data_IF_480192965245
#
_entry.id   IF_480192965245
#
_cell.length_a   1.000
_cell.length_b   1.000
_cell.length_c   1.000
_cell.angle_alpha   90.00
_cell.angle_beta   90.00
_cell.angle_gamma   90.00
#
_symmetry.space_group_name_H-M   'P 1'
#
loop_
_entity.id
_entity.type
_entity.pdbx_description
1 polymer ?
#
# COMPACT_ATOMS: atom_id res chain seq x y z
N UNK A 1 3.63 2.99 2.22
CA UNK A 1 3.81 4.25 1.89
C UNK A 1 4.41 5.50 2.68
N UNK A 2 5.84 5.97 2.05
CA UNK A 2 6.08 6.94 3.03
C UNK A 2 5.96 8.15 3.04
N UNK A 3 5.06 8.33 4.16
CA UNK A 3 4.04 9.26 4.50
C UNK A 3 4.83 11.26 4.69
N UNK A 4 4.78 11.41 3.18
CA UNK A 4 5.18 12.64 2.46
C UNK A 4 3.90 13.56 3.17
N UNK A 5 2.79 12.81 3.16
CA UNK A 5 1.29 13.85 3.34
C UNK A 5 1.36 14.56 4.25
N UNK A 6 2.09 14.26 5.60
CA UNK A 6 1.92 15.56 6.96
C UNK A 6 2.96 16.75 6.50
N UNK A 7 3.71 16.82 5.00
CA UNK A 7 4.56 17.86 4.75
C UNK A 7 4.02 18.63 3.84
N UNK A 8 2.69 17.67 2.97
CA UNK A 8 2.31 18.33 2.01
C UNK A 8 0.95 19.03 2.66
N UNK A 9 0.57 18.66 3.68
CA UNK A 9 -0.75 18.89 4.63
C UNK A 9 -0.30 20.28 5.32
N UNK A 10 0.84 20.39 5.97
CA UNK A 10 1.19 22.07 6.13
C UNK A 10 1.72 22.57 4.80
N UNK A 11 1.63 21.96 3.42
CA UNK A 11 1.80 22.98 2.38
C UNK A 11 0.66 23.63 1.82
N UNK A 12 -0.62 22.63 2.00
CA UNK A 12 -1.83 23.16 1.74
C UNK A 12 -2.72 23.76 2.48
N UNK A 13 -2.02 24.43 3.70
CA UNK A 13 -2.30 25.15 4.78
C UNK A 13 -1.62 26.44 4.50
N UNK A 14 -0.75 26.43 4.19
CA UNK A 14 0.53 27.64 4.11
C UNK A 14 0.13 28.18 2.50
N UNK A 15 0.46 29.79 2.39
CA UNK A 15 0.14 30.13 1.34
C UNK A 15 1.10 30.24 0.36
N UNK A 16 2.20 29.44 0.99
CA UNK A 16 3.34 30.13 -0.26
C UNK A 16 3.81 28.29 -1.42
N UNK A 17 3.84 29.21 -2.63
CA UNK A 17 4.41 28.14 -3.61
C UNK A 17 5.52 27.72 -3.33
N UNK A 18 5.73 26.40 -3.44
CA UNK A 18 7.06 25.35 -3.38
C UNK A 18 6.80 24.64 -4.96
N UNK A 19 7.87 24.56 -6.16
CA UNK A 19 8.14 23.99 -6.53
C UNK A 19 8.05 22.16 -6.49
N UNK A 20 7.05 21.85 -7.64
CA UNK A 20 6.81 20.16 -7.60
C UNK A 20 8.41 19.66 -7.91
N UNK A 21 9.28 19.71 -8.11
CA UNK A 21 10.76 20.06 -8.31
C UNK A 21 11.41 19.48 -7.57
N UNK A 22 10.78 19.21 -6.12
CA UNK A 22 11.33 18.79 -4.74
C UNK A 22 10.59 17.22 -4.53
N UNK A 23 9.48 16.96 -5.02
CA UNK A 23 9.25 15.72 -5.26
C UNK A 23 9.86 14.81 -5.81
N UNK A 24 9.98 13.36 -5.16
CA UNK A 24 10.14 12.07 -5.87
C UNK A 24 9.66 12.09 -7.07
N UNK A 25 9.89 12.21 -8.04
CA UNK A 25 9.86 12.25 -9.45
C UNK A 25 8.75 11.43 -9.70
N UNK A 26 8.30 10.20 -9.52
CA UNK A 26 7.46 9.43 -10.06
C UNK A 26 6.56 9.39 -9.13
N UNK A 27 6.44 9.95 -7.71
CA UNK A 27 5.12 10.44 -6.85
C UNK A 27 4.60 11.64 -7.07
N UNK A 28 5.25 12.78 -8.03
CA UNK A 28 4.91 14.08 -8.74
C UNK A 28 3.49 13.32 -9.54
N UNK A 29 2.99 12.27 -10.67
CA UNK A 29 2.02 12.37 -10.67
C UNK A 29 0.92 12.25 -10.12
N UNK A 30 0.96 11.10 -8.62
CA UNK A 30 -0.09 10.93 -7.31
C UNK A 30 -0.17 12.25 -6.95
N UNK A 31 0.48 13.21 -6.33
CA UNK A 31 0.19 14.31 -6.21
C UNK A 31 -0.39 15.23 -6.75
N UNK A 32 -0.33 15.29 -8.35
CA UNK A 32 -0.96 16.05 -9.35
C UNK A 32 -2.17 15.83 -9.09
N UNK A 33 -2.78 14.23 -9.01
CA UNK A 33 -3.97 14.14 -9.12
C UNK A 33 -4.66 13.66 -7.98
N UNK A 34 -4.16 14.33 -6.62
CA UNK A 34 -4.60 14.83 -5.40
C UNK A 34 -4.81 15.97 -5.72
N UNK A 35 -4.45 16.84 -6.10
CA UNK A 35 -4.98 18.08 -6.36
C UNK A 35 -5.73 18.64 -7.55
N UNK A 36 -5.80 17.82 -8.36
CA UNK A 36 -6.81 17.87 -9.22
C UNK A 36 -8.15 17.15 -8.87
N UNK A 37 -8.22 16.42 -7.60
CA UNK A 37 -9.28 15.49 -6.78
C UNK A 37 -10.24 17.20 -6.23
N UNK A 38 -8.63 17.75 -5.29
CA UNK A 38 -9.36 18.67 -4.32
C UNK A 38 -10.16 19.96 -5.49
N UNK A 39 -9.75 20.72 -6.42
CA UNK A 39 -10.21 21.64 -7.31
C UNK A 39 -11.66 20.99 -7.70
N UNK A 40 -12.02 19.88 -8.16
CA UNK A 40 -12.72 18.99 -8.47
C UNK A 40 -14.00 19.28 -7.63
N UNK A 41 -13.62 19.30 -6.41
CA UNK A 41 -14.66 19.32 -5.42
C UNK A 41 -14.76 20.34 -5.23
N UNK A 42 -14.14 21.55 -5.23
CA UNK A 42 -14.40 22.76 -5.80
C UNK A 42 -15.33 23.13 -6.63
N UNK A 43 -15.38 22.30 -7.93
CA UNK A 43 -15.97 22.63 -9.10
C UNK A 43 -14.68 23.39 -9.99
N UNK A 44 -13.80 23.56 -9.98
CA UNK A 44 -12.95 24.09 -10.58
C UNK A 44 -12.24 22.74 -11.99
N UNK A 45 -13.03 22.48 -12.82
CA UNK A 45 -12.87 21.66 -13.59
C UNK A 45 -11.68 22.10 -14.61
N UNK A 46 -11.52 23.21 -14.83
CA UNK A 46 -10.25 23.80 -15.85
C UNK A 46 -8.89 23.44 -14.93
N UNK A 47 -8.80 23.75 -13.92
CA UNK A 47 -7.46 23.46 -12.82
C UNK A 47 -7.43 22.11 -12.50
N UNK A 48 -8.10 21.25 -12.46
CA UNK A 48 -8.41 19.95 -12.55
C UNK A 48 -7.83 19.10 -13.24
N UNK A 49 -8.44 19.43 -15.02
CA UNK A 49 -8.18 18.97 -16.07
C UNK A 49 -7.07 19.21 -16.12
N UNK A 50 -5.98 20.66 -16.05
CA UNK A 50 -5.00 21.14 -16.31
C UNK A 50 -3.70 20.00 -15.38
N UNK A 51 -4.24 19.67 -14.00
CA UNK A 51 -3.42 18.80 -13.08
C UNK A 51 -3.10 17.56 -13.68
N UNK A 52 -4.19 17.01 -14.35
CA UNK A 52 -4.34 15.71 -14.39
C UNK A 52 -3.41 15.40 -15.85
N UNK A 53 -2.81 16.41 -16.60
CA UNK A 53 -1.88 16.15 -17.77
C UNK A 53 -0.42 15.28 -17.20
N UNK A 54 -0.50 16.02 -15.66
CA UNK A 54 0.75 15.25 -15.08
C UNK A 54 0.58 14.39 -14.32
N UNK A 55 -0.48 13.58 -14.50
CA UNK A 55 -1.15 12.35 -13.72
C UNK A 55 -0.72 10.40 -14.51
N UNK A 56 -0.03 11.35 -15.49
CA UNK A 56 0.38 10.31 -16.40
C UNK A 56 1.05 8.87 -16.11
N UNK A 57 0.65 8.20 -16.56
CA UNK A 57 1.69 6.82 -16.02
C UNK A 57 2.00 6.34 -14.70
N UNK A 58 1.20 6.72 -14.07
CA UNK A 58 1.86 6.33 -12.68
C UNK A 58 0.95 4.89 -11.57
N UNK A 59 1.52 4.10 -11.66
CA UNK A 59 1.23 3.12 -11.13
C UNK A 59 1.02 3.09 -9.37
N UNK A 60 1.30 4.72 -8.87
CA UNK A 60 0.54 5.08 -7.30
C UNK A 60 -0.79 5.31 -7.50
N UNK A 61 -1.60 6.19 -8.73
CA UNK A 61 -2.48 6.26 -8.74
C UNK A 61 -3.50 5.21 -8.81
N UNK A 62 -3.05 4.83 -7.84
CA UNK A 62 -4.74 3.40 -7.42
C UNK A 62 -5.64 3.63 -6.73
N UNK A 63 -6.55 2.99 -6.59
CA UNK A 63 -7.81 3.09 -5.49
C UNK A 63 -7.80 2.78 -4.05
N UNK A 64 -7.03 1.68 -3.66
CA UNK A 64 -6.43 1.68 -2.30
C UNK A 64 -5.64 3.14 -2.18
N UNK A 65 -4.14 3.48 -2.49
CA UNK A 65 -3.61 4.59 -2.64
C UNK A 65 -4.34 5.56 -2.16
N UNK A 66 -5.61 6.14 -3.52
CA UNK A 66 -5.95 7.13 -3.32
C UNK A 66 -7.35 7.04 -1.58
N UNK A 67 -7.62 6.01 -1.41
CA UNK A 67 -8.04 6.15 -0.33
C UNK A 67 -7.69 6.35 1.03
N UNK A 68 -6.19 5.55 1.14
CA UNK A 68 -5.39 6.44 2.07
C UNK A 68 -5.16 7.53 2.27
N UNK A 69 -4.57 8.27 1.12
CA UNK A 69 -4.62 10.18 1.05
C UNK A 69 -6.17 10.40 1.55
N UNK A 70 -7.27 9.81 1.90
CA UNK A 70 -8.56 10.45 2.70
C UNK A 70 -9.47 11.24 1.34
N UNK A 71 -9.15 10.67 0.23
CA UNK A 71 -10.01 11.00 -0.82
C UNK A 71 -11.59 10.73 -0.77
N UNK A 72 -12.29 10.35 0.41
CA UNK A 72 -13.55 9.96 1.10
C UNK A 72 -14.28 11.14 0.04
N UNK A 73 -14.63 11.81 -0.71
CA UNK A 73 -16.11 12.32 -0.96
C UNK A 73 -16.42 11.89 -2.51
N UNK A 74 -17.63 10.92 -2.76
CA UNK A 74 -17.59 10.21 -4.14
C UNK A 74 -17.83 11.05 -5.42
N UNK A 75 -18.79 11.97 -4.76
CA UNK A 75 -18.86 13.14 -5.55
C UNK A 75 -17.81 14.12 -6.23
N UNK A 76 -16.66 14.32 -5.66
CA UNK A 76 -15.69 14.88 -6.09
C UNK A 76 -15.16 13.80 -7.59
N UNK A 77 -15.18 12.40 -7.05
CA UNK A 77 -14.79 11.81 -8.26
C UNK A 77 -15.57 11.92 -9.49
N UNK A 78 -17.27 12.57 -9.18
CA UNK A 78 -17.69 12.30 -10.27
C UNK A 78 -17.30 13.51 -11.16
N UNK A 79 -17.03 15.04 -10.37
CA UNK A 79 -16.53 16.01 -11.05
C UNK A 79 -14.86 15.92 -11.89
N UNK A 80 -14.13 14.87 -11.56
CA UNK A 80 -13.15 14.51 -11.46
C UNK A 80 -13.43 13.70 -13.16
N UNK A 81 -13.95 13.15 -12.93
CA UNK A 81 -14.18 11.66 -14.21
C UNK A 81 -15.00 12.78 -15.39
N UNK A 82 -15.42 13.80 -15.05
CA UNK A 82 -16.14 14.98 -15.90
C UNK A 82 -15.17 15.12 -16.71
N UNK A 83 -14.10 16.17 -16.00
CA UNK A 83 -12.54 17.12 -15.76
C UNK A 83 -12.05 16.55 -16.98
N UNK A 84 -11.79 14.85 -16.60
CA UNK A 84 -11.19 14.31 -17.70
C UNK A 84 -11.51 13.57 -19.14
N UNK A 85 -12.83 13.49 -19.09
CA UNK A 85 -13.57 13.15 -20.04
C UNK A 85 -13.87 14.22 -21.32
N UNK A 86 -13.91 15.54 -20.82
CA UNK A 86 -14.01 16.67 -21.28
C UNK A 86 -12.54 17.32 -22.11
N UNK A 87 -11.14 16.62 -21.43
CA UNK A 87 -10.31 17.31 -21.72
C UNK A 87 -9.25 16.58 -22.38
N UNK A 88 -9.49 14.59 -22.25
CA UNK A 88 -9.20 14.36 -23.14
C UNK A 88 -9.44 14.09 -24.38
N UNK A 89 -9.34 13.34 -25.49
CA UNK A 89 -9.77 12.49 -26.78
C UNK A 89 -10.20 11.23 -26.32
N UNK A 90 -11.38 10.88 -26.97
CA UNK A 90 -11.72 9.69 -26.49
C UNK A 90 -11.16 8.32 -26.95
N UNK A 91 -10.48 8.33 -27.74
CA UNK A 91 -9.28 7.19 -28.05
C UNK A 91 -7.86 7.14 -27.53
N UNK A 92 -7.67 8.50 -26.39
CA UNK A 92 -6.34 8.28 -25.56
C UNK A 92 -6.63 7.09 -24.53
N UNK A 93 -5.71 6.31 -24.62
CA UNK A 93 -5.81 5.29 -23.71
C UNK A 93 -5.50 5.52 -22.21
N UNK A 94 -4.49 6.51 -21.64
CA UNK A 94 -4.81 7.43 -20.51
C UNK A 94 -5.55 7.81 -19.91
N UNK A 95 -6.83 8.56 -21.00
CA UNK A 95 -8.19 8.53 -20.71
C UNK A 95 -8.86 7.69 -19.85
N UNK A 96 -8.71 6.90 -20.68
CA UNK A 96 -10.10 5.54 -20.57
C UNK A 96 -9.27 4.88 -19.20
N UNK A 97 -7.82 4.71 -18.88
CA UNK A 97 -7.20 4.05 -17.89
C UNK A 97 -7.62 4.88 -16.12
N UNK A 98 -7.43 6.57 -16.39
CA UNK A 98 -7.45 7.19 -15.58
C UNK A 98 -9.06 7.15 -15.19
N UNK A 99 -9.74 7.19 -16.12
CA UNK A 99 -11.30 6.89 -15.82
C UNK A 99 -11.92 5.73 -15.08
N UNK A 100 -11.53 4.63 -15.34
CA UNK A 100 -11.40 3.05 -15.26
C UNK A 100 -11.15 2.95 -13.45
N UNK A 101 -9.85 3.90 -13.04
CA UNK A 101 -9.26 4.46 -11.84
C UNK A 101 -10.56 4.66 -10.83
N UNK A 102 -10.77 5.89 -11.87
CA UNK A 102 -11.43 7.08 -10.73
C UNK A 102 -13.32 6.51 -10.88
N UNK A 103 -13.56 5.75 -11.49
CA UNK A 103 -15.01 4.64 -11.38
C UNK A 103 -14.51 3.74 -10.04
N UNK A 104 -13.39 2.90 -10.26
CA UNK A 104 -13.00 2.12 -9.46
C UNK A 104 -13.09 2.35 -7.93
N UNK A 105 -11.95 3.24 -8.08
CA UNK A 105 -12.11 4.50 -6.57
C UNK A 105 -13.48 4.84 -5.94
N UNK A 106 -13.76 5.55 -6.91
CA UNK A 106 -14.99 5.95 -6.15
C UNK A 106 -16.14 4.74 -5.29
N UNK A 107 -16.41 3.58 -6.21
CA UNK A 107 -16.92 2.08 -5.73
C UNK A 107 -16.46 1.60 -4.80
N UNK A 108 -14.48 1.41 -4.49
CA UNK A 108 -14.26 1.64 -3.54
C UNK A 108 -14.38 2.33 -2.05
N UNK A 109 -14.82 3.27 -2.22
CA UNK A 109 -14.60 4.19 -1.34
C UNK A 109 -16.39 3.71 -0.41
N UNK A 110 -17.12 3.78 -1.28
CA UNK A 110 -18.50 3.53 -0.63
C UNK A 110 -18.91 1.52 -1.07
N UNK A 111 -18.36 0.47 -0.35
CA UNK A 111 -18.59 -0.66 -1.46
C UNK A 111 -20.07 -1.21 -0.81
N UNK A 112 -20.06 -1.68 -1.65
CA UNK A 112 -21.28 -3.33 -1.50
C UNK A 112 -21.10 -4.39 -2.28
N UNK A 113 -21.96 -4.93 -2.06
CA UNK A 113 -21.59 -6.76 -2.25
C UNK A 113 -21.61 -6.97 -3.92
N UNK A 114 -22.36 -5.76 -4.31
CA UNK A 114 -22.53 -6.17 -6.06
C UNK A 114 -20.93 -6.06 -6.64
N UNK A 115 -20.37 -4.49 -6.12
CA UNK A 115 -18.82 -3.97 -6.36
C UNK A 115 -17.80 -5.15 -6.06
N UNK A 116 -18.23 -5.81 -5.21
CA UNK A 116 -17.22 -7.44 -4.57
C UNK A 116 -17.33 -8.19 -5.64
N UNK A 117 -18.75 -8.55 -5.74
CA UNK A 117 -18.88 -9.66 -7.12
C UNK A 117 -18.52 -9.53 -8.54
N UNK A 118 -18.90 -8.16 -9.10
CA UNK A 118 -18.97 -7.79 -10.65
C UNK A 118 -18.21 -6.74 -10.77
N UNK A 119 -17.51 -6.04 -9.42
CA UNK A 119 -16.82 -5.02 -10.13
C UNK A 119 -17.65 -3.74 -10.28
N UNK A 120 -17.35 -2.89 -10.86
CA UNK A 120 -17.67 -1.66 -12.00
C UNK A 120 -17.55 -1.81 -13.46
N UNK A 121 -18.52 -2.19 -14.08
CA UNK A 121 -18.88 -2.58 -16.05
C UNK A 121 -18.27 -1.26 -16.34
N UNK A 122 -18.79 -0.81 -16.33
CA UNK A 122 -18.23 1.03 -17.05
C UNK A 122 -16.25 0.71 -16.54
N UNK A 123 -16.19 0.68 -15.40
CA UNK A 123 -14.55 0.54 -15.70
C UNK A 123 -13.52 -0.35 -16.28
N UNK A 124 -14.36 -1.38 -16.08
CA UNK A 124 -13.70 -2.76 -16.67
C UNK A 124 -13.84 -2.53 -18.48
N UNK A 125 -14.83 -2.35 -19.24
CA UNK A 125 -15.39 -1.51 -20.33
C UNK A 125 -13.85 -0.58 -20.67
N UNK A 126 -13.71 0.24 -20.03
CA UNK A 126 -13.02 1.46 -20.33
C UNK A 126 -11.14 1.15 -20.37
N UNK A 127 -10.99 -0.17 -18.84
CA UNK A 127 -9.34 -0.74 -18.86
C UNK A 127 -9.42 -1.35 -20.14
N UNK A 128 -10.11 -2.72 -20.79
CA UNK A 128 -10.47 -2.98 -21.48
C UNK A 128 -9.86 -2.65 -23.15
N UNK A 129 -10.89 -1.30 -23.42
CA UNK A 129 -10.82 -0.67 -24.46
C UNK A 129 -8.87 -0.08 -24.76
N UNK A 130 -8.57 0.59 -23.33
CA UNK A 130 -6.80 1.08 -22.34
C UNK A 130 -6.02 -0.06 -23.31
N UNK A 131 -6.05 -1.20 -22.96
CA UNK A 131 -5.67 -2.27 -22.72
C UNK A 131 -5.58 -2.66 -25.29
N UNK A 132 -6.30 -3.11 -25.71
CA UNK A 132 -6.36 -2.84 -26.90
C UNK A 132 -5.78 -1.56 -27.88
N UNK A 133 -5.85 -0.20 -26.97
CA UNK A 133 -5.08 1.18 -27.56
C UNK A 133 -3.52 0.68 -26.86
N UNK A 134 -3.35 0.65 -26.37
CA UNK A 134 -1.86 0.30 -25.57
C UNK A 134 -1.55 -0.59 -24.21
N UNK A 135 -1.16 -2.13 -24.78
CA UNK A 135 -0.78 -3.16 -23.92
C UNK A 135 0.24 -2.58 -23.35
N UNK A 136 0.52 -1.44 -22.46
CA UNK A 136 1.74 -0.91 -21.49
C UNK A 136 1.02 -1.93 -20.20
N UNK A 137 2.41 -1.83 -19.33
CA UNK A 137 2.18 -2.85 -18.24
C UNK A 137 1.19 -2.37 -17.19
N UNK A 138 1.31 -1.24 -16.79
CA UNK A 138 0.93 0.14 -16.07
C UNK A 138 -0.96 -0.31 -16.25
N UNK A 139 -1.49 -0.02 -17.14
CA UNK A 139 -2.04 -0.73 -17.56
C UNK A 139 -3.09 -2.01 -17.04
N UNK A 140 -1.86 -2.95 -17.46
CA UNK A 140 -2.38 -4.56 -16.77
C UNK A 140 -2.40 -4.50 -15.19
N UNK A 141 -2.05 -3.56 -14.53
CA UNK A 141 -1.66 -3.71 -13.52
C UNK A 141 -3.48 -2.30 -12.87
N UNK A 142 -3.51 -1.86 -13.91
CA UNK A 142 -5.03 -1.12 -13.56
C UNK A 142 -6.11 -2.59 -13.78
N UNK A 143 -5.84 -3.03 -14.54
CA UNK A 143 -6.81 -3.48 -14.90
C UNK A 143 -6.86 -5.03 -13.43
N UNK A 144 -5.96 -5.34 -13.13
CA UNK A 144 -5.78 -5.82 -11.46
C UNK A 144 -6.76 -5.61 -10.97
N UNK A 145 -6.00 -4.18 -10.27
CA UNK A 145 -7.07 -3.10 -9.14
C UNK A 145 -8.90 -3.22 -9.49
N UNK A 146 -9.19 -3.53 -11.02
CA UNK A 146 -10.69 -3.27 -11.54
C UNK A 146 -11.23 -4.98 -11.45
N UNK A 147 -10.62 -6.06 -11.86
CA UNK A 147 -10.56 -7.41 -11.85
C UNK A 147 -11.37 -8.21 -10.96
N UNK A 148 -12.22 -8.42 -11.16
CA UNK A 148 -13.31 -9.42 -9.56
C UNK A 148 -13.03 -10.93 -9.76
N UNK A 149 -12.18 -11.33 -10.56
CA UNK A 149 -12.41 -12.75 -11.48
C UNK A 149 -11.01 -13.69 -10.24
N UNK A 150 -10.20 -13.11 -9.45
CA UNK A 150 -9.40 -13.69 -8.67
C UNK A 150 -8.99 -14.80 -8.66
N UNK A 151 -8.44 -15.19 -10.29
CA UNK A 151 -7.85 -16.64 -10.91
C UNK A 151 -7.02 -16.43 -11.54
N UNK A 152 -6.44 -17.41 -11.60
CA UNK A 152 -5.10 -17.48 -12.49
C UNK A 152 -4.55 -16.52 -13.89
N UNK A 153 -5.89 -16.26 -14.21
CA UNK A 153 -5.70 -14.57 -15.26
C UNK A 153 -5.59 -13.59 -14.50
N UNK A 154 -5.72 -13.40 -13.52
CA UNK A 154 -6.02 -12.16 -12.78
C UNK A 154 -4.50 -12.48 -12.07
N UNK A 155 -4.11 -13.22 -11.81
CA UNK A 155 -2.76 -13.52 -10.90
C UNK A 155 -1.62 -13.52 -12.29
N UNK A 156 -1.50 -13.79 -13.10
CA UNK A 156 -1.23 -13.33 -14.54
C UNK A 156 -0.32 -12.15 -14.88
N UNK A 157 -2.09 -11.44 -14.57
CA UNK A 157 -1.88 -9.95 -14.71
C UNK A 157 -0.85 -9.20 -13.56
N UNK A 158 -0.30 -9.99 -12.43
CA UNK A 158 0.09 -9.43 -11.48
C UNK A 158 1.47 -9.58 -11.59
N UNK A 159 2.00 -11.24 -12.25
CA UNK A 159 2.89 -11.43 -12.21
C UNK A 159 3.77 -10.32 -13.34
N UNK A 160 2.98 -10.47 -14.48
CA UNK A 160 3.68 -9.77 -15.49
C UNK A 160 3.81 -8.21 -15.24
N UNK A 161 2.99 -7.39 -14.53
CA UNK A 161 3.94 -6.59 -13.72
C UNK A 161 5.05 -6.60 -12.99
N UNK A 162 5.02 -7.56 -11.78
CA UNK A 162 6.26 -7.70 -11.42
C UNK A 162 7.17 -7.73 -11.72
N UNK A 163 7.21 -8.83 -13.18
CA UNK A 163 8.46 -9.12 -13.92
C UNK A 163 9.03 -7.99 -14.92
N UNK A 164 7.91 -6.96 -15.76
CA UNK A 164 8.02 -5.59 -16.27
C UNK A 164 9.08 -4.91 -15.21
N UNK A 165 8.41 -4.39 -13.78
CA UNK A 165 8.74 -3.63 -13.16
C UNK A 165 10.22 -4.14 -12.55
N UNK A 166 10.45 -5.31 -12.44
CA UNK A 166 11.52 -5.80 -11.38
C UNK A 166 13.00 -4.94 -12.36
N UNK A 167 13.46 -4.71 -13.21
CA UNK A 167 14.84 -4.16 -13.61
C UNK A 167 14.65 -2.56 -12.83
N UNK A 168 13.61 -2.09 -12.68
CA UNK A 168 13.14 -0.66 -11.88
C UNK A 168 12.52 -1.13 -10.56
N UNK A 169 12.82 -1.72 -9.85
CA UNK A 169 11.86 -2.65 -8.90
C UNK A 169 11.88 -2.14 -7.69
N UNK A 170 13.10 -1.18 -6.94
CA UNK A 170 13.20 -0.19 -6.47
C UNK A 170 11.82 1.14 -6.20
N UNK A 171 11.55 1.38 -7.71
CA UNK A 171 10.75 2.24 -7.85
C UNK A 171 9.45 1.99 -7.90
N UNK A 172 9.07 0.98 -8.09
CA UNK A 172 7.53 0.79 -8.49
C UNK A 172 7.14 -0.82 -7.66
N UNK A 173 7.66 -0.79 -6.55
CA UNK A 173 7.14 -2.36 -6.07
C UNK A 173 6.14 -2.00 -4.86
N UNK A 174 5.62 -0.81 -4.77
CA UNK A 174 4.79 -0.05 -3.45
C UNK A 174 3.02 -0.16 -4.19
N UNK A 175 3.17 -0.42 -5.72
CA UNK A 175 1.80 -0.61 -5.69
C UNK A 175 1.81 -1.82 -5.81
N UNK A 176 2.08 -3.30 -6.07
CA UNK A 176 1.72 -4.51 -5.01
C UNK A 176 1.19 -4.65 -4.17
N UNK A 177 1.87 -4.02 -2.97
CA UNK A 177 1.42 -4.15 -1.78
C UNK A 177 0.49 -3.26 -1.63
N UNK A 178 0.00 -2.00 -2.03
CA UNK A 178 -1.56 -1.45 -2.35
C UNK A 178 -2.52 -2.24 -3.09
N UNK A 179 -2.16 -3.54 -4.06
CA UNK A 179 -2.99 -4.12 -4.65
C UNK A 179 -3.47 -5.43 -3.63
N UNK A 180 -2.36 -5.59 -2.76
CA UNK A 180 -3.29 -6.79 -1.91
C UNK A 180 -3.66 -6.55 -0.73
N UNK A 181 -3.06 -5.00 -0.49
CA UNK A 181 -4.65 -4.53 0.59
C UNK A 181 -5.84 -4.09 0.00
N UNK A 182 -5.11 -3.98 -0.86
CA UNK A 182 -6.98 -3.31 -1.37
C UNK A 182 -7.76 -4.97 -1.42
N UNK A 183 -6.97 -6.41 -2.22
CA UNK A 183 -7.71 -7.22 -2.08
C UNK A 183 -8.26 -7.92 -0.89
N UNK A 184 -7.83 -7.52 0.09
CA UNK A 184 -7.94 -8.13 1.75
C UNK A 184 -9.06 -7.23 2.31
N UNK A 185 -8.87 -5.63 1.80
CA UNK A 185 -10.37 -5.03 2.10
C UNK A 185 -11.81 -5.43 1.93
N UNK A 186 -11.88 -6.43 0.30
CA UNK A 186 -12.66 -6.59 0.20
C UNK A 186 -13.68 -7.68 1.10
N UNK A 187 -12.67 -8.74 2.04
CA UNK A 187 -13.19 -9.62 3.32
C UNK A 187 -14.04 -8.88 4.46
N UNK A 188 -13.83 -7.74 4.19
CA UNK A 188 -14.47 -7.02 5.00
C UNK A 188 -16.07 -6.45 5.14
N UNK A 189 -16.54 -7.10 3.33
CA UNK A 189 -17.38 -6.49 2.95
C UNK A 189 -17.99 -7.62 2.02
N UNK A 190 -17.58 -9.08 2.45
CA UNK A 190 -18.54 -9.80 2.18
C UNK A 190 -18.47 -11.01 2.80
N UNK A 191 -19.30 -11.84 3.27
CA UNK A 191 -20.22 -12.93 3.80
C UNK A 191 -20.12 -14.26 2.91
N UNK A 192 -19.81 -13.85 2.01
CA UNK A 192 -20.43 -15.36 0.42
C UNK A 192 -19.28 -16.07 0.54
N UNK A 193 -19.52 -16.98 1.55
CA UNK A 193 -18.39 -18.11 1.77
C UNK A 193 -17.15 -19.00 0.59
N UNK A 194 -18.07 -18.56 -0.64
CA UNK A 194 -17.01 -18.98 -2.15
C UNK A 194 -16.38 -17.78 -1.95
N UNK A 195 -16.72 -16.97 -2.31
CA UNK A 195 -15.73 -15.46 -3.03
C UNK A 195 -14.84 -15.14 -1.84
N UNK A 196 -15.05 -15.33 -0.37
CA UNK A 196 -13.97 -15.20 0.87
C UNK A 196 -13.33 -16.40 0.57
N UNK A 197 -13.49 -17.29 0.09
CA UNK A 197 -12.65 -18.24 -0.26
C UNK A 197 -11.37 -18.26 -1.38
N UNK A 198 -11.97 -17.82 -2.29
CA UNK A 198 -11.21 -17.64 -3.66
C UNK A 198 -10.45 -16.03 -3.51
N UNK A 199 -10.43 -15.61 -2.62
CA UNK A 199 -9.97 -14.37 -2.23
C UNK A 199 -8.60 -14.70 -1.33
N UNK A 200 -9.17 -15.36 -0.26
CA UNK A 200 -7.80 -15.80 0.62
C UNK A 200 -6.98 -16.81 0.09
N UNK A 201 -7.31 -17.60 -1.18
CA UNK A 201 -6.64 -18.34 -1.37
C UNK A 201 -5.60 -17.32 -2.83
N UNK A 202 -6.01 -16.33 -3.33
CA UNK A 202 -5.67 -15.75 -4.30
C UNK A 202 -4.19 -15.09 -3.69
N UNK A 203 -5.14 -14.24 -2.25
CA UNK A 203 -4.02 -13.86 -1.48
C UNK A 203 -2.53 -14.41 -0.92
N UNK A 204 -2.92 -15.79 -0.23
CA UNK A 204 -2.24 -16.36 0.60
C UNK A 204 -0.88 -17.56 -0.21
N UNK A 205 -1.55 -17.83 -1.54
CA UNK A 205 -1.04 -18.39 -2.59
C UNK A 205 -0.60 -17.89 -4.03
N UNK A 206 -0.71 -16.27 -4.18
CA UNK A 206 -0.54 -15.67 -5.19
C UNK A 206 0.29 -14.83 -5.24
N UNK A 207 -0.28 -13.46 -4.46
CA UNK A 207 0.22 -12.40 -4.31
C UNK A 207 1.68 -12.53 -3.22
N UNK A 208 1.37 -13.34 -1.61
CA UNK A 208 2.59 -13.19 -0.48
C UNK A 208 3.52 -13.56 -1.44
N UNK A 209 3.41 -14.45 -1.77
CA UNK A 209 4.57 -15.46 -2.54
C UNK A 209 5.41 -14.31 -3.62
N UNK A 210 4.72 -13.75 -4.32
CA UNK A 210 5.14 -12.12 -5.39
C UNK A 210 5.46 -11.36 -4.25
N UNK A 211 5.20 -10.91 -3.37
CA UNK A 211 5.44 -9.94 -2.45
C UNK A 211 6.30 -10.32 -1.34
N UNK A 212 6.38 -11.33 -1.31
CA UNK A 212 7.80 -11.78 -0.66
C UNK A 212 9.47 -12.25 -1.40
N UNK A 213 9.15 -12.60 -2.18
CA UNK A 213 10.38 -12.24 -3.68
C UNK A 213 10.27 -11.03 -3.62
N UNK A 214 9.46 -10.10 -3.73
CA UNK A 214 10.16 -8.75 -3.70
C UNK A 214 10.81 -7.70 -2.75
N UNK A 215 10.06 -8.69 -1.32
CA UNK A 215 11.67 -8.03 -0.45
C UNK A 215 12.85 -8.59 -0.68
N UNK A 216 12.58 -9.72 -1.38
CA UNK A 216 14.10 -10.67 -1.45
C UNK A 216 14.93 -10.13 -2.52
N UNK A 217 14.39 -9.67 -3.07
CA UNK A 217 14.90 -8.70 -4.60
C UNK A 217 14.98 -7.22 -4.40
N UNK A 218 14.55 -6.53 -3.56
CA UNK A 218 14.89 -5.13 -3.14
C UNK A 218 16.51 -5.22 -2.06
N UNK A 219 16.31 -6.82 -1.56
CA UNK A 219 17.83 -7.13 -0.47
C UNK A 219 18.85 -7.18 -1.75
N UNK A 220 18.60 -7.54 -2.79
CA UNK A 220 19.87 -7.67 -3.66
C UNK A 220 20.22 -6.44 -4.34
N UNK A 221 19.92 -5.69 -4.51
CA UNK A 221 19.99 -3.92 -5.12
C UNK A 221 20.50 -2.77 -4.02
N UNK A 222 20.56 -3.62 -2.64
CA UNK A 222 20.87 -2.37 -1.21
C UNK A 222 22.19 -1.39 -2.04
N UNK A 223 22.79 -1.90 -2.54
CA UNK A 223 24.05 -0.97 -3.49
C UNK A 223 24.41 -0.43 -4.23
N UNK A 224 22.77 -0.37 -5.07
CA UNK A 224 22.73 0.21 -5.74
C UNK A 224 22.32 1.68 -5.77
N UNK A 225 21.69 2.52 -4.47
CA UNK A 225 21.28 3.65 -3.78
C UNK A 225 21.20 3.47 -2.00
N UNK A 226 21.61 4.95 -2.11
CA UNK A 226 21.39 4.91 -0.28
C UNK A 226 20.14 4.66 0.26
N UNK A 227 18.83 4.97 -0.80
CA UNK A 227 17.59 4.95 -0.73
C UNK A 227 16.99 3.33 -0.49
N UNK A 228 17.81 2.26 -1.16
CA UNK A 228 17.42 1.52 -0.85
C UNK A 228 17.29 0.37 -0.13
N UNK A 229 18.04 0.44 0.78
CA UNK A 229 17.88 0.14 2.52
C UNK A 229 16.72 1.01 3.03
N UNK A 230 16.01 2.12 3.05
CA UNK A 230 14.82 2.83 3.17
C UNK A 230 13.07 1.90 2.14
N UNK A 231 13.57 1.95 1.09
CA UNK A 231 13.32 0.76 0.43
C UNK A 231 12.96 -0.46 1.06
N UNK A 232 13.86 -1.28 1.48
CA UNK A 232 13.60 -2.58 1.87
C UNK A 232 13.14 -2.60 3.26
N UNK A 233 13.10 -1.57 4.06
CA UNK A 233 12.63 -1.52 5.37
C UNK A 233 10.91 -1.38 5.28
N UNK A 234 10.50 -0.17 3.89
CA UNK A 234 9.03 -0.14 4.00
C UNK A 234 8.55 -1.27 3.35
N UNK A 235 9.24 -1.79 2.22
CA UNK A 235 8.78 -3.21 2.07
C UNK A 235 8.21 -4.24 2.87
N UNK A 236 10.12 -4.73 3.88
CA UNK A 236 9.55 -5.30 4.25
C UNK A 236 8.31 -5.20 5.70
N UNK A 237 8.18 -3.67 6.27
CA UNK A 237 6.97 -3.33 7.01
C UNK A 237 5.30 -3.57 6.46
N UNK A 238 5.33 -3.42 4.99
CA UNK A 238 4.18 -3.68 4.54
C UNK A 238 3.97 -4.79 4.59
N UNK A 239 5.02 -5.88 3.93
CA UNK A 239 4.68 -7.08 4.32
C UNK A 239 4.63 -7.51 5.44
N UNK A 240 5.11 -7.08 6.63
CA UNK A 240 4.87 -7.56 8.12
C UNK A 240 3.58 -7.12 8.84
N UNK A 241 2.66 -6.33 8.22
CA UNK A 241 1.47 -5.47 7.69
C UNK A 241 0.48 -6.48 7.72
N UNK A 242 0.83 -7.13 6.49
CA UNK A 242 -0.34 -7.62 5.80
C UNK A 242 -0.74 -8.98 6.23
N UNK A 243 0.91 -9.41 6.77
CA UNK A 243 0.53 -10.70 7.68
C UNK A 243 0.05 -11.10 8.63
N UNK A 244 -0.14 -9.82 9.29
CA UNK A 244 -0.69 -9.73 10.54
C UNK A 244 -2.00 -9.83 10.24
N UNK A 245 -2.04 -8.78 9.36
CA UNK A 245 -3.66 -9.00 9.03
C UNK A 245 -4.29 -10.41 8.80
N UNK A 246 -3.26 -10.54 8.15
CA UNK A 246 -3.91 -12.18 7.46
C UNK A 246 -4.02 -12.58 8.90
N UNK A 247 -2.99 -13.33 9.86
CA UNK A 247 -2.97 -13.92 10.70
C UNK A 247 -3.74 -13.90 11.71
N UNK A 248 -4.33 -12.94 11.81
CA UNK A 248 -5.55 -12.32 12.68
C UNK A 248 -6.76 -12.23 12.04
N UNK A 249 -7.41 -12.56 10.81
CA UNK A 249 -8.35 -12.54 10.31
C UNK A 249 -8.60 -14.22 10.52
N UNK A 250 -10.20 -13.71 10.60
CA UNK A 250 -11.08 -15.19 10.96
C UNK A 250 -11.30 -16.08 9.16
N UNK A 251 -11.36 -14.91 8.79
CA UNK A 251 -11.42 -15.65 7.06
C UNK A 251 -9.98 -16.75 6.26
N UNK A 252 -9.26 -16.45 7.10
CA UNK A 252 -8.19 -17.69 6.44
C UNK A 252 -7.87 -18.89 7.46
N UNK A 253 -7.76 -19.83 6.90
CA UNK A 253 -7.82 -21.17 7.71
C UNK A 253 -6.60 -21.27 7.75
N UNK A 254 -5.98 -22.71 8.75
CA UNK A 254 -4.56 -22.66 9.76
C UNK A 254 -3.24 -23.04 8.25
N UNK A 255 -4.08 -23.85 7.34
CA UNK A 255 -2.92 -24.27 5.87
C UNK A 255 -2.39 -22.65 5.45
N UNK A 256 -3.06 -22.01 5.10
CA UNK A 256 -3.54 -20.51 4.20
C UNK A 256 -2.19 -19.87 5.53
N UNK A 257 -2.51 -19.14 6.66
CA UNK A 257 -1.91 -18.95 7.83
C UNK A 257 -0.56 -19.32 8.08
N UNK A 258 -0.54 -20.58 8.26
CA UNK A 258 0.94 -21.30 8.11
C UNK A 258 1.84 -21.04 6.54
N UNK A 259 1.46 -21.10 5.84
CA UNK A 259 2.28 -20.80 4.61
C UNK A 259 2.75 -19.17 4.49
N UNK A 260 1.80 -18.41 4.97
CA UNK A 260 1.51 -17.10 4.64
C UNK A 260 2.88 -16.64 5.39
N UNK A 261 2.66 -17.39 7.16
CA UNK A 261 3.51 -17.03 8.28
C UNK A 261 5.27 -17.45 7.74
N UNK A 262 5.28 -18.79 7.03
CA UNK A 262 6.73 -19.29 6.78
C UNK A 262 7.43 -18.73 5.69
N UNK A 263 6.55 -18.55 4.32
CA UNK A 263 7.39 -17.46 3.33
C UNK A 263 7.76 -15.78 3.97
N UNK A 264 6.83 -15.37 4.66
CA UNK A 264 6.89 -13.89 4.86
C UNK A 264 8.18 -14.19 5.81
N UNK A 265 7.71 -15.47 7.10
CA UNK A 265 9.26 -14.98 7.99
C UNK A 265 10.45 -15.37 7.28
N UNK A 266 10.68 -16.08 6.14
CA UNK A 266 11.71 -16.48 5.29
C UNK A 266 12.52 -14.87 4.78
N UNK A 267 11.35 -13.86 4.28
CA UNK A 267 11.65 -12.99 3.25
C UNK A 267 12.25 -11.94 4.07
N UNK A 268 11.01 -11.50 5.49
CA UNK A 268 11.31 -10.81 6.64
C UNK A 268 13.45 -10.88 7.47
N UNK A 269 13.59 -12.51 7.38
CA UNK A 269 14.73 -12.57 7.99
C UNK A 269 15.39 -12.41 6.98
N UNK A 270 15.76 -12.37 5.48
CA UNK A 270 16.86 -11.99 4.91
C UNK A 270 16.73 -10.75 5.00
N UNK A 271 15.57 -9.83 4.59
CA UNK A 271 15.71 -8.50 5.19
C UNK A 271 16.41 -7.68 6.32
N UNK A 272 16.18 -8.69 7.15
CA UNK A 272 17.04 -7.62 8.65
C UNK A 272 17.99 -8.33 8.17
N UNK A 273 18.71 -9.68 7.99
CA UNK A 273 20.08 -9.77 8.22
C UNK A 273 20.93 -8.90 7.13
N UNK A 274 20.02 -8.21 6.05
CA UNK A 274 21.18 -7.59 5.00
C UNK A 274 21.01 -6.03 5.74
N UNK A 275 20.17 -5.52 6.22
CA UNK A 275 20.47 -4.11 6.88
C UNK A 275 20.92 -5.03 8.48
N UNK A 276 21.42 -5.41 8.97
CA UNK A 276 22.27 -5.87 9.92
C UNK A 276 23.91 -5.53 9.42
N UNK A 277 24.38 -6.48 8.15
CA UNK A 277 25.23 -6.37 7.62
C UNK A 277 26.16 -5.01 7.22
N UNK A 278 24.98 -4.14 6.99
CA UNK A 278 25.90 -2.50 6.26
C UNK A 278 24.96 -1.57 7.02
N UNK A 279 24.93 -2.05 8.51
CA UNK A 279 24.65 -1.22 9.78
C UNK A 279 23.45 -0.89 9.73
N UNK A 280 22.60 -1.15 9.41
CA UNK A 280 21.09 -0.53 9.53
C UNK A 280 20.15 -0.80 11.11
N UNK A 281 20.93 -1.32 11.86
CA UNK A 281 20.58 -1.78 12.89
C UNK A 281 19.20 -1.25 13.30
N UNK A 282 19.10 0.07 13.58
CA UNK A 282 17.34 0.43 14.07
C UNK A 282 16.10 -0.05 13.03
N UNK A 283 16.58 -0.23 11.57
CA UNK A 283 15.67 -1.42 10.71
C UNK A 283 15.37 -2.00 10.81
N UNK A 284 17.01 -3.08 11.23
CA UNK A 284 17.25 -4.33 11.58
C UNK A 284 15.93 -4.91 12.79
N UNK A 285 16.31 -4.03 13.62
CA UNK A 285 15.54 -4.20 15.16
C UNK A 285 14.34 -4.42 14.76
N UNK A 286 13.79 -3.26 13.77
CA UNK A 286 12.43 -3.00 13.71
C UNK A 286 11.63 -4.19 13.45
N UNK A 287 12.28 -4.94 12.13
CA UNK A 287 11.81 -6.28 12.43
C UNK A 287 12.03 -7.45 12.46
N UNK A 288 12.69 -7.18 13.29
CA UNK A 288 13.27 -8.32 14.47
C UNK A 288 11.95 -8.66 15.28
N UNK A 289 11.25 -7.54 15.71
CA UNK A 289 10.22 -7.02 16.67
C UNK A 289 8.70 -8.26 15.65
N UNK A 290 9.13 -7.41 14.82
CA UNK A 290 7.59 -7.80 13.54
C UNK A 290 8.14 -9.33 13.46
N UNK A 291 9.13 -9.92 13.43
CA UNK A 291 9.04 -11.56 12.64
C UNK A 291 8.84 -12.23 14.23
N UNK A 292 9.17 -11.71 15.71
CA UNK A 292 8.79 -12.23 16.52
C UNK A 292 7.39 -12.12 16.77
N UNK A 293 6.99 -11.11 16.47
CA UNK A 293 5.23 -11.01 16.55
C UNK A 293 5.11 -11.74 15.13
N UNK A 294 5.20 -12.23 14.44
CA UNK A 294 4.73 -12.79 13.49
C UNK A 294 4.54 -14.68 13.28
N UNK A 295 5.88 -14.73 14.19
CA UNK A 295 6.45 -16.17 14.69
C UNK A 295 5.19 -16.12 15.71
N UNK A 296 4.35 -15.55 16.55
CA UNK A 296 3.97 -16.04 18.09
C UNK A 296 4.25 -15.49 19.11
N UNK A 297 5.71 -15.61 18.83
CA UNK A 297 6.73 -15.25 20.15
C UNK A 297 6.44 -13.80 21.09
N UNK A 298 6.91 -14.34 22.49
CA UNK A 298 6.56 -13.09 23.11
C UNK A 298 7.61 -11.92 22.43
N UNK A 299 7.27 -10.52 22.97
CA UNK A 299 8.26 -9.56 22.59
C UNK A 299 9.39 -8.87 23.18
N UNK A 300 8.56 -9.33 24.48
CA UNK A 300 9.30 -8.56 25.77
C UNK A 300 10.84 -8.67 25.68
N UNK A 301 11.18 -9.90 25.27
CA UNK A 301 13.36 -9.54 25.71
C UNK A 301 13.58 -8.71 24.56
N UNK A 302 12.79 -7.79 23.64
CA UNK A 302 13.35 -6.94 22.59
C UNK A 302 13.43 -5.58 23.37
N UNK A 303 12.65 -5.74 24.53
CA UNK A 303 12.67 -4.11 25.42
C UNK A 303 13.73 -3.76 25.30
N UNK A 304 15.26 -4.89 25.84
CA UNK A 304 16.08 -3.88 25.62
C UNK A 304 16.84 -3.18 24.84
N UNK A 305 16.25 -3.43 23.37
CA UNK A 305 16.79 -2.25 22.70
C UNK A 305 15.81 -0.58 22.93
N UNK A 306 15.02 -0.64 23.51
CA UNK A 306 14.33 0.97 23.81
C UNK A 306 15.00 2.02 23.58
N UNK A 307 16.24 1.87 24.49
CA UNK A 307 17.15 3.03 24.70
C UNK A 307 17.24 3.14 22.91
N UNK A 308 18.78 2.45 22.58
CA UNK A 308 18.92 2.55 21.39
C UNK A 308 17.81 3.29 20.33
N UNK A 309 16.64 2.58 20.83
CA UNK A 309 15.89 2.94 19.56
C UNK A 309 15.37 4.51 19.58
N UNK A 310 14.80 4.80 20.68
CA UNK A 310 14.46 6.05 21.23
C UNK A 310 15.39 7.53 21.34
N UNK A 311 16.47 6.80 20.69
CA UNK A 311 17.24 8.01 20.15
C UNK A 311 17.19 9.23 19.29
N UNK A 312 16.37 8.00 18.27
CA UNK A 312 15.89 8.81 17.06
C UNK A 312 14.22 8.56 16.82
N UNK A 313 13.64 8.91 17.12
CA UNK A 313 11.69 8.96 16.86
C UNK A 313 11.59 9.00 15.44
N UNK A 314 12.16 8.27 15.01
CA UNK A 314 11.90 8.13 13.10
C UNK A 314 10.91 7.00 13.17
N UNK A 315 9.68 6.41 11.79
CA UNK A 315 9.14 5.50 11.08
C UNK A 315 9.66 4.20 12.42
N UNK A 316 10.83 3.91 11.89
CA UNK A 316 11.32 2.85 11.94
C UNK A 316 11.23 2.62 14.11
N UNK A 317 11.43 3.72 14.83
CA UNK A 317 10.92 4.06 16.28
C UNK A 317 9.49 3.54 16.43
N UNK A 318 8.84 3.98 15.47
CA UNK A 318 7.24 3.85 15.92
C UNK A 318 6.34 2.51 15.40
N UNK A 319 7.60 1.72 14.11
CA UNK A 319 6.77 0.40 13.92
C UNK A 319 7.30 -0.33 15.59
N UNK A 320 8.74 -0.13 15.80
CA UNK A 320 9.44 -1.12 16.84
C UNK A 320 8.43 -0.78 17.78
N UNK A 321 8.04 0.17 18.36
CA UNK A 321 7.03 0.65 19.78
C UNK A 321 6.21 -0.38 19.26
N UNK A 322 5.36 -0.37 18.19
CA UNK A 322 3.92 -0.68 17.50
C UNK A 322 4.20 -2.49 17.80
N UNK A 323 4.65 -2.99 17.08
CA UNK A 323 5.32 -4.51 17.26
C UNK A 323 5.45 -4.97 18.40
N UNK A 324 6.43 -4.32 18.89
CA UNK A 324 6.84 -4.85 20.57
C UNK A 324 5.44 -4.56 21.43
N UNK A 325 4.33 -3.61 21.43
CA UNK A 325 3.44 -3.92 21.95
C UNK A 325 2.35 -4.40 21.75
N UNK A 326 2.47 -5.11 20.23
CA UNK A 326 1.21 -6.10 20.05
C UNK A 326 1.86 -7.55 20.45
N UNK A 327 2.84 -7.75 20.46
CA UNK A 327 3.37 -9.08 20.95
C UNK A 327 3.86 -9.02 22.81
N UNK A 328 3.47 -7.98 23.24
CA UNK A 328 3.96 -7.98 24.12
C UNK A 328 3.30 -8.60 25.52
N UNK A 329 3.22 -8.81 26.53
CA UNK A 329 2.90 -9.11 27.97
C UNK A 329 2.08 -8.05 28.50
N UNK A 330 1.41 -8.35 29.14
CA UNK A 330 0.19 -7.27 29.51
C UNK A 330 1.58 -6.56 30.53
N UNK A 331 2.44 -6.58 31.75
CA UNK A 331 3.05 -6.14 32.36
C UNK A 331 3.96 -5.28 31.31
N UNK A 332 4.83 -5.77 30.39
CA UNK A 332 5.77 -4.84 29.31
C UNK A 332 4.22 -3.69 28.80
N UNK A 333 3.31 -4.38 28.05
CA UNK A 333 2.32 -3.32 27.91
C UNK A 333 1.96 -1.90 28.55
N UNK A 334 1.69 -2.56 29.93
CA UNK A 334 1.79 -1.35 31.07
C UNK A 334 2.74 -0.47 30.97
N UNK A 335 4.24 -0.60 31.38
CA UNK A 335 5.39 -0.49 30.93
C UNK A 335 5.60 0.46 29.90
N UNK A 336 5.44 0.56 28.75
CA UNK A 336 5.35 0.78 27.54
C UNK A 336 4.16 2.42 28.20
N UNK A 337 3.02 1.66 28.44
CA UNK A 337 2.35 2.82 28.48
C UNK A 337 2.68 4.27 29.18
N UNK A 338 3.48 3.47 30.80
CA UNK A 338 3.76 4.51 32.05
C UNK A 338 4.71 5.61 31.20
N UNK A 339 5.82 4.69 30.26
CA UNK A 339 6.37 5.99 29.32
C UNK A 339 5.69 7.22 29.41
N UNK A 340 6.19 8.35 29.86
CA UNK A 340 5.57 9.81 29.43
C UNK A 340 5.76 10.07 27.94
N UNK A 341 6.48 9.99 26.97
CA UNK A 341 6.50 10.09 25.75
C UNK A 341 5.05 9.04 24.80
N UNK A 342 4.99 7.76 25.71
CA UNK A 342 3.97 6.77 24.89
C UNK A 342 2.55 6.82 25.52
N UNK A 343 2.45 8.21 26.69
CA UNK A 343 1.17 8.29 27.49
C UNK A 343 -0.24 8.51 26.36
N UNK A 344 -0.03 8.99 25.31
CA UNK A 344 -0.71 9.43 24.04
C UNK A 344 -1.29 8.43 23.40
N UNK A 345 -0.35 7.93 22.95
CA UNK A 345 0.37 7.08 21.57
C UNK A 345 -0.61 6.13 22.08
N UNK A 346 -0.46 5.73 23.78
CA UNK A 346 -1.38 4.43 24.04
C UNK A 346 -2.69 3.65 23.73
N UNK A 347 -3.48 4.75 23.56
CA UNK A 347 -4.89 5.22 23.05
C UNK A 347 -4.93 4.08 21.83
N UNK A 348 -3.89 4.68 21.40
CA UNK A 348 -3.62 4.26 19.35
C UNK A 348 -3.04 2.78 19.63
N UNK A 349 -2.07 2.18 19.97
CA UNK A 349 -1.33 1.39 20.03
C UNK A 349 -2.58 0.17 20.50
N UNK A 350 -3.76 0.53 22.16
CA UNK A 350 -4.41 -0.18 22.50
C UNK A 350 -5.67 -1.04 21.44
N UNK A 351 -5.77 0.34 20.23
CA UNK A 351 -6.58 0.03 19.12
C UNK A 351 -5.93 -0.78 18.25
N UNK A 352 -4.88 -1.58 18.32
CA UNK A 352 -4.19 -1.55 17.10
C UNK A 352 -3.94 -0.70 16.15
N UNK A 353 -3.59 0.28 16.20
CA UNK A 353 -2.89 1.50 15.01
C UNK A 353 -1.52 1.54 14.88
N UNK A 354 -1.24 1.58 13.98
CA UNK A 354 0.61 1.95 13.83
C UNK A 354 0.26 3.28 14.30
N UNK A 355 1.36 3.71 15.32
CA UNK A 355 1.83 5.38 15.52
C UNK A 355 2.44 6.13 14.45
#
# INVERSE_FOLDING_TARGET
>A
MVNYFPYLLNYLNSSEFFPVDQIIPELRPLYSFILAYKFSCQGNLQQASFLLQSARDSPFINPYSLKQHQLHNPQCYDKLFLAVNSFYLPNDPWRNALSAIILETKGYITPNSSFITEGISNALQLINKTISLSPHVIYKLYKAFISRDFDNKHLQLVKDYFKEIEPHFLNYYQALFDLSFYHLSFLKYTDYSPVVATITNFISFGEVDLLSEGVKKISSHLTQTPLAFTDLYFASRDLGILVSEIISSPSFNLEQVDHVRDLSLEALSHAMKELEKHGRERYAISIKVMINRIAGKKTDELLKYFNLMKEIQDVAYKDYIYFLYQGASSKVKEELCNLPELKESCKNLKQGQIL
#
